data_IF_749958792948
#
_entry.id   IF_749958792948
#
_cell.length_a   1.000
_cell.length_b   1.000
_cell.length_c   1.000
_cell.angle_alpha   90.00
_cell.angle_beta   90.00
_cell.angle_gamma   90.00
#
_symmetry.space_group_name_H-M   'P 1'
#
loop_
_entity.id
_entity.type
_entity.pdbx_description
1 polymer ?
#
# COMPACT_ATOMS: atom_id res chain seq x y z
N UNK A 1 17.57 -0.01 -4.03
CA UNK A 1 17.21 0.21 -2.53
C UNK A 1 17.10 2.45 -2.26
N UNK A 2 15.91 2.86 -1.92
CA UNK A 2 16.42 4.14 -2.05
C UNK A 2 15.72 4.79 -0.90
N UNK A 3 15.44 4.23 0.27
CA UNK A 3 14.88 4.55 1.65
C UNK A 3 14.40 3.34 2.62
N UNK A 4 14.99 3.24 3.40
CA UNK A 4 14.28 2.53 4.65
C UNK A 4 13.62 3.14 5.99
N UNK A 5 12.48 2.58 6.06
CA UNK A 5 11.63 3.50 7.30
C UNK A 5 11.44 2.65 8.20
N UNK A 6 11.52 3.26 9.59
CA UNK A 6 11.64 2.32 11.04
C UNK A 6 10.23 2.92 11.12
N UNK A 7 9.11 1.95 10.79
CA UNK A 7 7.80 2.60 11.26
C UNK A 7 7.25 2.46 12.65
N UNK A 8 8.09 1.39 13.46
CA UNK A 8 8.23 1.57 15.05
C UNK A 8 6.74 0.16 15.22
N UNK A 9 5.94 0.70 16.66
CA UNK A 9 5.37 -0.78 17.63
C UNK A 9 3.70 -0.26 16.44
N UNK A 10 3.24 -1.54 15.92
CA UNK A 10 1.79 -1.29 16.01
C UNK A 10 1.08 -2.48 16.23
N UNK A 11 -0.30 -2.12 16.43
CA UNK A 11 -1.28 -3.29 16.77
C UNK A 11 -1.51 -3.78 15.85
N UNK A 12 -2.47 -5.08 15.90
CA UNK A 12 -2.74 -5.96 14.42
C UNK A 12 -3.79 -4.93 14.25
N UNK A 13 -3.94 -4.67 12.64
CA UNK A 13 -4.59 -4.29 11.81
C UNK A 13 -4.35 -3.56 10.69
N UNK A 14 -5.28 -2.44 10.07
CA UNK A 14 -4.42 -1.94 9.08
C UNK A 14 -4.00 -0.72 9.21
N UNK A 15 -3.03 -0.46 8.64
CA UNK A 15 -2.24 0.99 9.06
C UNK A 15 -2.21 1.86 7.61
N UNK A 16 -1.95 3.34 7.15
CA UNK A 16 -1.40 3.50 6.42
C UNK A 16 -0.65 4.76 6.39
N UNK A 17 0.98 5.09 5.73
CA UNK A 17 1.65 5.68 5.89
C UNK A 17 1.94 6.33 4.17
N UNK A 18 2.45 7.73 4.86
CA UNK A 18 2.79 8.36 3.72
C UNK A 18 4.42 8.69 3.59
N UNK A 19 4.87 8.10 2.34
CA UNK A 19 6.52 8.54 2.49
C UNK A 19 6.77 10.09 2.16
N UNK A 20 7.54 11.00 2.24
CA UNK A 20 8.14 11.77 2.14
C UNK A 20 8.82 12.38 0.49
N UNK A 21 9.23 10.96 0.21
CA UNK A 21 9.68 11.18 -1.47
C UNK A 21 11.01 11.65 -1.49
N UNK A 22 11.68 11.42 -0.25
CA UNK A 22 13.42 11.56 0.37
C UNK A 22 13.81 10.16 0.41
N UNK A 23 15.09 10.09 -0.64
CA UNK A 23 15.76 8.92 -0.16
C UNK A 23 17.03 9.15 1.25
N UNK A 24 17.65 8.11 1.30
CA UNK A 24 18.30 8.12 2.90
C UNK A 24 19.17 9.18 3.22
N UNK A 25 19.57 9.93 1.36
CA UNK A 25 20.76 11.04 1.63
C UNK A 25 19.80 12.10 2.07
N UNK A 26 18.29 12.20 1.94
CA UNK A 26 17.86 13.74 2.24
C UNK A 26 17.65 14.25 1.27
N UNK A 27 17.64 13.82 -0.24
CA UNK A 27 17.18 14.41 -1.02
C UNK A 27 16.11 13.80 -2.09
N UNK A 28 15.26 14.97 -2.62
CA UNK A 28 14.13 14.10 -3.59
C UNK A 28 14.39 13.24 -3.98
N UNK A 29 13.67 12.13 -4.58
CA UNK A 29 13.71 11.08 -5.48
C UNK A 29 13.39 11.72 -6.93
N UNK A 30 13.60 11.15 -8.09
CA UNK A 30 12.98 11.94 -8.94
C UNK A 30 11.32 11.31 -9.37
N UNK A 31 10.60 11.93 -10.38
CA UNK A 31 9.19 11.63 -10.68
C UNK A 31 9.45 9.65 -11.45
N UNK A 32 8.74 8.98 -10.86
CA UNK A 32 8.11 7.59 -11.03
C UNK A 32 7.16 6.75 -9.99
N UNK A 33 7.37 5.20 -10.21
CA UNK A 33 6.56 3.99 -9.84
C UNK A 33 7.78 4.11 -8.72
N UNK A 34 7.52 3.45 -7.15
CA UNK A 34 8.14 3.06 -6.45
C UNK A 34 7.41 1.95 -5.71
N UNK A 35 8.13 0.58 -5.76
CA UNK A 35 8.29 -0.74 -4.81
C UNK A 35 8.47 -0.55 -3.19
N UNK A 36 7.33 -0.73 -2.58
CA UNK A 36 7.43 -1.01 -1.19
C UNK A 36 7.72 -2.29 -1.07
N UNK A 37 8.52 -3.01 0.27
CA UNK A 37 8.58 -3.98 1.11
C UNK A 37 8.39 -3.99 2.51
N UNK A 38 7.70 -4.67 3.40
CA UNK A 38 7.13 -4.64 4.52
C UNK A 38 7.90 -6.03 5.15
N UNK A 39 9.08 -5.66 6.34
CA UNK A 39 9.08 -6.67 6.83
C UNK A 39 8.53 -6.47 8.51
N UNK A 40 7.87 -7.60 9.27
CA UNK A 40 7.23 -7.32 10.73
C UNK A 40 8.13 -8.15 11.44
N UNK A 41 7.71 -7.95 13.07
CA UNK A 41 8.31 -8.92 13.71
C UNK A 41 7.84 -8.47 15.37
N UNK A 42 7.21 -9.39 16.30
CA UNK A 42 7.37 -9.60 17.43
C UNK A 42 7.97 -10.35 18.29
N UNK A 43 9.02 -9.71 19.31
CA UNK A 43 9.82 -10.65 20.08
C UNK A 43 10.77 -10.97 19.21
N UNK A 44 11.02 -10.94 18.32
CA UNK A 44 12.20 -11.76 17.13
C UNK A 44 11.45 -13.08 16.83
N UNK A 45 9.80 -12.79 16.44
CA UNK A 45 9.06 -13.60 15.09
C UNK A 45 8.71 -13.14 14.41
N UNK A 46 9.13 -13.23 13.10
CA UNK A 46 8.52 -13.16 12.08
C UNK A 46 6.96 -13.38 11.64
N UNK A 47 6.28 -11.97 11.28
CA UNK A 47 5.03 -12.27 11.33
C UNK A 47 4.96 -11.72 9.48
N UNK A 48 3.67 -12.20 9.04
CA UNK A 48 3.61 -11.87 7.84
C UNK A 48 2.49 -10.45 7.35
N UNK A 49 2.98 -9.99 6.56
CA UNK A 49 2.87 -8.49 6.77
C UNK A 49 1.97 -8.53 4.89
N UNK A 50 0.59 -8.00 5.26
CA UNK A 50 0.35 -7.65 3.50
C UNK A 50 0.51 -5.87 3.15
N UNK A 51 1.64 -5.93 2.28
CA UNK A 51 1.74 -4.53 1.59
C UNK A 51 0.45 -4.01 0.83
N UNK A 52 -0.24 -2.92 1.32
CA UNK A 52 -1.22 -2.11 0.64
C UNK A 52 -0.22 -1.26 -0.47
N UNK A 53 -1.03 -0.49 -1.17
CA UNK A 53 -1.26 0.16 -1.97
C UNK A 53 -1.89 1.47 -2.28
N UNK A 54 -1.70 2.50 -2.94
CA UNK A 54 -2.89 3.43 -2.70
C UNK A 54 -3.14 3.22 -4.45
N UNK A 55 -4.81 3.64 -4.59
CA UNK A 55 -5.14 3.24 -6.14
C UNK A 55 -6.47 4.28 -6.00
N UNK A 56 -6.49 5.09 -7.40
CA UNK A 56 -7.90 6.10 -7.22
C UNK A 56 -9.01 5.14 -8.02
N UNK A 57 -10.04 5.40 -7.61
CA UNK A 57 -11.67 4.79 -8.17
C UNK A 57 -11.68 5.74 -8.98
N UNK A 58 -11.74 5.21 -10.60
CA UNK A 58 -12.44 5.63 -11.77
C UNK A 58 -13.58 5.29 -11.98
N UNK A 59 -13.89 4.39 -11.66
CA UNK A 59 -15.26 4.05 -12.01
C UNK A 59 -16.07 2.74 -11.59
N UNK A 60 -17.12 2.37 -11.75
CA UNK A 60 -17.34 0.58 -11.12
C UNK A 60 -17.86 0.29 -12.86
N UNK A 61 -17.32 -1.17 -12.42
CA UNK A 61 -17.99 -2.23 -13.86
C UNK A 61 -18.79 -3.02 -13.28
N UNK A 62 -19.59 -3.10 -14.02
CA UNK A 62 -20.79 -4.95 -13.74
C UNK A 62 -19.59 -6.28 -14.24
N UNK A 63 -19.08 -6.99 -13.17
CA UNK A 63 -18.62 -7.93 -13.48
C UNK A 63 -19.62 -9.44 -13.84
N UNK A 64 -19.34 -10.57 -13.88
CA UNK A 64 -20.13 -11.80 -13.77
C UNK A 64 -20.40 -11.89 -12.46
N UNK A 65 -19.71 -11.62 -11.44
CA UNK A 65 -19.87 -12.05 -10.01
C UNK A 65 -20.11 -11.12 -9.05
N UNK A 66 -20.50 -9.73 -9.66
CA UNK A 66 -20.90 -8.22 -8.99
C UNK A 66 -20.31 -7.77 -9.54
N UNK A 67 -20.57 -5.80 -8.75
CA UNK A 67 -19.59 -5.08 -9.03
C UNK A 67 -17.93 -4.81 -8.64
N UNK A 68 -17.86 -4.53 -9.19
CA UNK A 68 -16.14 -4.26 -9.50
C UNK A 68 -15.82 -2.43 -9.61
N UNK A 69 -14.70 -2.06 -8.55
CA UNK A 69 -14.10 -0.95 -8.62
C UNK A 69 -12.81 -0.73 -9.60
N UNK A 70 -13.29 0.37 -10.64
CA UNK A 70 -12.32 0.59 -11.89
C UNK A 70 -10.92 1.29 -10.93
N UNK A 71 -9.68 0.63 -11.17
CA UNK A 71 -8.60 1.24 -10.56
C UNK A 71 -7.65 1.83 -11.63
N UNK A 72 -7.97 2.00 -12.80
CA UNK A 72 -7.48 2.40 -14.01
C UNK A 72 -6.31 1.36 -14.13
N UNK A 73 -5.05 1.76 -14.18
CA UNK A 73 -3.78 1.16 -14.44
C UNK A 73 -3.71 0.05 -13.36
N UNK A 74 -4.11 0.24 -12.17
CA UNK A 74 -4.16 -0.88 -11.33
C UNK A 74 -4.94 -2.09 -11.60
N UNK A 75 -6.04 -1.49 -12.43
CA UNK A 75 -7.03 -2.83 -12.92
C UNK A 75 -8.04 -2.74 -12.25
N UNK A 76 -8.56 -3.85 -11.86
CA UNK A 76 -10.09 -3.54 -10.85
C UNK A 76 -10.18 -4.76 -9.78
N UNK A 77 -10.63 -4.19 -8.65
CA UNK A 77 -11.11 -5.20 -7.54
C UNK A 77 -12.50 -4.91 -6.74
N UNK A 78 -12.54 -5.49 -5.83
CA UNK A 78 -13.54 -5.97 -5.38
C UNK A 78 -13.85 -5.16 -3.78
N UNK A 79 -15.02 -4.83 -3.34
CA UNK A 79 -15.20 -3.98 -1.97
C UNK A 79 -14.48 -4.61 -1.45
N UNK A 80 -14.66 -5.91 -0.86
CA UNK A 80 -13.69 -6.91 0.39
C UNK A 80 -12.62 -6.60 0.23
N UNK A 81 -12.13 -6.72 -0.56
CA UNK A 81 -10.73 -6.12 -0.82
C UNK A 81 -10.01 -5.14 -0.57
N UNK A 82 -11.09 -3.66 -0.87
CA UNK A 82 -10.71 -2.44 -0.30
C UNK A 82 -10.16 -3.01 1.16
N UNK A 83 -9.25 -2.16 1.56
CA UNK A 83 -9.01 -2.06 3.31
C UNK A 83 -9.29 -0.49 4.09
N UNK A 84 -9.27 0.11 3.31
CA UNK A 84 -9.50 1.73 3.59
C UNK A 84 -9.84 2.36 2.16
N UNK A 85 -10.98 3.48 2.46
CA UNK A 85 -11.53 4.76 2.04
C UNK A 85 -10.90 5.68 2.59
N UNK A 86 -10.63 6.91 1.81
CA UNK A 86 -10.06 7.89 2.06
C UNK A 86 -11.11 9.16 1.20
#
# INVERSE_FOLDING_TARGET
MVRTLEIGELRAGVHTFTWDGKQTDGTTVPNGSYNIAITASNGGTQLVAQPLQFALVQGVTKGSNGNLLDLGTYGTTTLDEVRQII
#
